data_IF_635998480873
#
_entry.id   IF_635998480873
#
_cell.length_a   1.000
_cell.length_b   1.000
_cell.length_c   1.000
_cell.angle_alpha   90.00
_cell.angle_beta   90.00
_cell.angle_gamma   90.00
#
_symmetry.space_group_name_H-M   'P 1'
#
loop_
_entity.id
_entity.type
_entity.pdbx_description
1 polymer ?
#
# COMPACT_ATOMS: atom_id res chain seq x y z
N UNK A 1 -25.58 -32.24 -9.95
CA UNK A 1 -26.22 -31.46 -11.15
C UNK A 1 -25.26 -31.60 -12.48
N UNK A 2 -26.06 -31.64 -13.66
CA UNK A 2 -25.18 -31.44 -14.92
C UNK A 2 -24.50 -29.99 -14.87
N UNK A 3 -23.17 -29.50 -15.60
CA UNK A 3 -23.10 -28.43 -15.91
C UNK A 3 -23.96 -27.63 -16.31
N UNK A 4 -24.17 -26.51 -15.86
CA UNK A 4 -25.43 -25.72 -17.12
C UNK A 4 -24.06 -25.08 -18.05
N UNK A 5 -24.59 -25.14 -19.09
CA UNK A 5 -24.64 -24.65 -20.29
C UNK A 5 -24.50 -22.89 -20.34
N UNK A 6 -23.28 -22.36 -20.39
CA UNK A 6 -23.04 -20.78 -20.42
C UNK A 6 -23.97 -19.86 -21.25
N UNK A 7 -24.23 -20.38 -22.49
CA UNK A 7 -25.05 -20.20 -23.70
C UNK A 7 -26.24 -19.62 -22.89
N UNK A 8 -27.02 -20.52 -22.54
CA UNK A 8 -28.29 -20.13 -21.99
C UNK A 8 -28.39 -19.18 -20.76
N UNK A 9 -27.64 -18.39 -20.65
CA UNK A 9 -27.43 -16.97 -19.69
C UNK A 9 -28.39 -15.81 -20.21
N UNK A 10 -29.13 -15.16 -19.45
CA UNK A 10 -29.56 -14.31 -19.90
C UNK A 10 -28.67 -13.00 -20.18
N UNK A 11 -28.95 -12.61 -21.20
CA UNK A 11 -28.17 -11.42 -21.85
C UNK A 11 -28.02 -10.18 -20.89
N UNK A 12 -26.62 -9.84 -21.05
CA UNK A 12 -26.23 -8.71 -19.53
C UNK A 12 -27.19 -7.42 -19.85
N UNK A 13 -27.91 -7.22 -20.46
CA UNK A 13 -28.70 -6.17 -20.72
C UNK A 13 -29.73 -6.20 -19.88
N UNK A 14 -30.34 -8.14 -20.23
CA UNK A 14 -31.49 -8.08 -19.54
C UNK A 14 -31.50 -7.88 -17.58
N UNK A 15 -29.85 -8.17 -17.50
CA UNK A 15 -29.77 -8.53 -15.89
C UNK A 15 -29.39 -7.52 -15.21
N UNK A 16 -28.75 -6.16 -15.84
CA UNK A 16 -28.60 -4.91 -15.50
C UNK A 16 -30.26 -4.36 -15.30
N UNK A 17 -31.45 -4.58 -16.49
CA UNK A 17 -32.15 -3.96 -16.67
C UNK A 17 -33.53 -4.59 -15.23
N UNK A 18 -32.96 -5.91 -14.98
CA UNK A 18 -33.80 -6.52 -13.71
C UNK A 18 -33.25 -5.64 -12.43
N UNK A 19 -31.39 -5.45 -12.55
CA UNK A 19 -31.27 -4.49 -10.98
C UNK A 19 -31.66 -3.18 -11.37
N UNK A 20 -31.93 -2.94 -12.43
CA UNK A 20 -32.75 -1.36 -12.05
C UNK A 20 -33.98 -1.33 -11.93
N UNK A 21 -34.50 -2.60 -12.22
CA UNK A 21 -36.18 -2.14 -12.14
C UNK A 21 -36.80 -2.23 -10.35
N UNK A 22 -35.30 -3.12 -9.99
CA UNK A 22 -35.41 -2.86 -8.18
C UNK A 22 -34.97 -1.68 -8.01
N UNK A 23 -34.24 -1.10 -8.17
CA UNK A 23 -33.91 0.72 -7.45
C UNK A 23 -33.64 1.51 -8.81
N UNK A 24 -34.07 2.28 -9.23
CA UNK A 24 -33.94 2.96 -10.52
C UNK A 24 -32.82 3.90 -10.32
N UNK A 25 -32.73 4.24 -9.06
CA UNK A 25 -31.63 5.37 -8.86
C UNK A 25 -30.30 4.52 -8.80
N UNK A 26 -30.07 3.41 -9.16
CA UNK A 26 -29.10 2.39 -9.17
C UNK A 26 -28.31 2.24 -10.25
N UNK A 27 -26.92 2.97 -10.60
CA UNK A 27 -26.01 3.13 -11.26
C UNK A 27 -25.16 1.98 -11.78
N UNK A 28 -25.24 0.50 -12.24
CA UNK A 28 -24.00 -0.38 -12.73
C UNK A 28 -23.14 -0.10 -13.49
N UNK A 29 -21.92 -0.39 -12.37
CA UNK A 29 -20.79 -0.58 -13.07
C UNK A 29 -19.95 -1.71 -14.00
N UNK A 30 -20.32 -2.98 -13.25
CA UNK A 30 -19.92 -4.37 -13.84
C UNK A 30 -21.11 -5.07 -13.54
N UNK A 31 -20.98 -6.01 -14.43
CA UNK A 31 -21.43 -7.76 -14.26
C UNK A 31 -20.17 -8.86 -13.48
N UNK A 32 -20.04 -9.33 -12.51
CA UNK A 32 -19.19 -10.49 -12.09
C UNK A 32 -20.29 -11.92 -12.04
N UNK A 33 -19.12 -12.81 -12.70
CA UNK A 33 -19.92 -14.09 -12.78
C UNK A 33 -19.21 -15.01 -12.02
N UNK A 34 -20.46 -15.68 -11.06
CA UNK A 34 -19.78 -16.57 -10.23
C UNK A 34 -19.85 -17.90 -10.22
N UNK A 35 -19.05 -19.22 -10.11
CA UNK A 35 -19.81 -20.17 -10.32
C UNK A 35 -20.86 -20.57 -11.43
N UNK A 36 -20.15 -20.23 -12.84
CA UNK A 36 -21.54 -19.86 -14.00
C UNK A 36 -22.61 -21.52 -14.07
N UNK A 37 -21.41 -22.36 -13.82
CA UNK A 37 -21.37 -23.51 -14.38
C UNK A 37 -21.71 -24.74 -13.19
N UNK A 38 -21.63 -24.09 -11.67
CA UNK A 38 -21.69 -25.01 -10.51
C UNK A 38 -23.48 -24.84 -10.19
N UNK A 39 -22.94 -25.53 -8.91
CA UNK A 39 -24.75 -26.02 -8.46
C UNK A 39 -25.07 -24.44 -7.69
N UNK A 40 -24.88 -23.41 -8.01
CA UNK A 40 -25.34 -22.02 -7.41
C UNK A 40 -24.33 -20.97 -8.35
N UNK A 41 -25.10 -21.09 -9.30
CA UNK A 41 -24.69 -20.13 -10.30
C UNK A 41 -25.32 -18.27 -10.15
N UNK A 42 -23.97 -17.44 -10.21
CA UNK A 42 -24.57 -16.35 -9.47
C UNK A 42 -24.13 -15.16 -10.04
N UNK A 43 -24.66 -13.87 -10.84
CA UNK A 43 -24.27 -12.88 -11.74
C UNK A 43 -24.89 -11.89 -10.47
N UNK A 44 -23.11 -11.35 -10.05
CA UNK A 44 -23.43 -9.97 -9.21
C UNK A 44 -23.24 -8.94 -10.07
N UNK A 45 -24.52 -7.82 -10.04
CA UNK A 45 -24.59 -6.57 -10.78
C UNK A 45 -23.79 -5.72 -9.70
N UNK A 46 -22.65 -5.24 -9.73
CA UNK A 46 -22.15 -4.20 -9.40
C UNK A 46 -22.43 -2.59 -9.76
N UNK A 47 -22.64 -1.89 -8.74
CA UNK A 47 -22.99 -0.29 -8.99
C UNK A 47 -23.39 0.47 -7.71
N UNK A 48 -23.21 1.59 -8.42
CA UNK A 48 -23.41 2.71 -7.19
C UNK A 48 -24.94 3.50 -6.85
N UNK A 49 -25.94 3.43 -5.73
CA UNK A 49 -26.36 5.19 -6.10
C UNK A 49 -25.82 6.10 -5.07
N UNK A 50 -26.24 7.47 -5.81
CA UNK A 50 -25.44 8.31 -5.70
C UNK A 50 -25.88 8.88 -4.37
N UNK A 51 -27.82 8.32 -4.24
CA UNK A 51 -28.28 9.17 -2.81
C UNK A 51 -28.15 8.21 -1.90
N UNK A 52 -27.41 7.34 -1.75
CA UNK A 52 -27.62 5.80 -0.57
C UNK A 52 -26.12 5.45 -0.23
N UNK A 53 -25.70 4.75 0.79
CA UNK A 53 -24.55 4.78 1.50
C UNK A 53 -23.70 3.33 0.32
N UNK A 54 -22.82 3.17 0.03
CA UNK A 54 -22.37 2.43 -0.21
C UNK A 54 -21.25 1.68 0.29
N UNK A 55 -21.29 0.23 0.73
CA UNK A 55 -20.55 -0.54 1.36
C UNK A 55 -19.18 -0.89 1.45
N UNK A 56 -18.71 -0.70 -0.26
CA UNK A 56 -17.16 -1.04 -1.02
C UNK A 56 -16.89 0.10 -1.82
N UNK A 57 -15.63 0.38 -2.72
CA UNK A 57 -15.03 1.64 -3.93
C UNK A 57 -16.38 0.66 -4.60
N UNK A 58 -16.23 -0.41 -5.13
CA UNK A 58 -17.28 -0.55 -6.29
C UNK A 58 -18.63 -0.29 -6.19
N UNK A 59 -19.06 0.32 -4.84
CA UNK A 59 -20.35 0.36 -4.44
C UNK A 59 -20.94 -1.32 -3.90
N UNK A 60 -22.24 -1.45 -4.16
CA UNK A 60 -23.04 -2.11 -3.90
C UNK A 60 -22.97 -3.21 -5.16
N UNK A 61 -23.57 -4.23 -4.57
CA UNK A 61 -24.23 -5.07 -6.07
C UNK A 61 -25.87 -5.96 -5.08
N UNK A 62 -26.20 -6.20 -6.59
CA UNK A 62 -27.59 -7.11 -6.69
C UNK A 62 -27.27 -8.64 -7.12
N UNK A 63 -27.48 -9.53 -6.37
CA UNK A 63 -26.88 -11.00 -7.03
C UNK A 63 -28.25 -11.46 -7.73
N UNK A 64 -28.04 -11.73 -8.81
CA UNK A 64 -28.94 -12.50 -9.72
C UNK A 64 -28.37 -13.79 -10.04
N UNK A 65 -29.34 -14.52 -10.27
CA UNK A 65 -29.46 -16.11 -10.58
C UNK A 65 -29.33 -15.85 -12.07
N UNK A 66 -28.08 -16.39 -12.72
CA UNK A 66 -28.28 -15.58 -14.38
C UNK A 66 -28.94 -16.40 -15.41
N UNK A 67 -29.94 -17.90 -15.34
CA UNK A 67 -30.45 -18.52 -16.36
C UNK A 67 -31.57 -17.99 -15.63
N UNK A 68 -32.09 -17.92 -14.58
CA UNK A 68 -33.69 -17.50 -14.41
C UNK A 68 -33.81 -16.08 -14.18
N UNK A 69 -33.04 -15.51 -13.73
CA UNK A 69 -33.30 -13.79 -13.61
C UNK A 69 -33.93 -13.53 -12.51
N UNK A 70 -33.60 -14.11 -11.54
CA UNK A 70 -34.24 -14.53 -10.24
C UNK A 70 -32.93 -13.73 -9.46
N UNK A 71 -33.41 -12.77 -8.61
CA UNK A 71 -32.85 -11.95 -7.43
C UNK A 71 -32.88 -12.92 -6.13
N UNK A 72 -31.42 -12.87 -5.95
CA UNK A 72 -31.09 -13.78 -4.88
C UNK A 72 -30.66 -13.24 -3.63
N UNK A 73 -30.03 -12.01 -3.30
CA UNK A 73 -30.15 -11.03 -1.96
C UNK A 73 -29.75 -9.51 -3.18
N UNK A 74 -30.21 -8.69 -2.17
CA UNK A 74 -30.51 -7.25 -2.80
C UNK A 74 -29.67 -6.89 -0.71
N UNK A 75 -28.99 -7.48 0.07
CA UNK A 75 -28.85 -7.01 0.93
C UNK A 75 -27.69 -5.89 1.19
N UNK A 76 -26.78 -6.11 -0.12
CA UNK A 76 -25.64 -5.33 -0.69
C UNK A 76 -25.50 -3.91 -1.59
N UNK A 77 -27.47 -3.73 -1.66
CA UNK A 77 -27.66 -3.24 -2.72
C UNK A 77 -27.88 -1.32 -2.34
N UNK A 78 -27.04 -0.48 -2.79
CA UNK A 78 -27.77 0.43 -2.19
C UNK A 78 -28.56 0.71 -1.88
N UNK A 79 -29.13 1.47 -1.08
CA UNK A 79 -30.87 2.10 -1.10
C UNK A 79 -32.00 0.92 -0.73
N UNK A 80 -31.32 -0.05 -0.68
CA UNK A 80 -32.25 -1.68 -1.00
C UNK A 80 -31.77 -2.79 0.73
N UNK A 81 -30.35 -1.59 1.64
CA UNK A 81 -30.38 -2.37 2.86
C UNK A 81 -31.18 -2.60 3.76
N UNK A 82 -31.39 -3.34 4.74
CA UNK A 82 -31.92 -3.67 5.93
C UNK A 82 -31.53 -2.54 7.10
N UNK A 83 -31.51 -2.28 7.70
CA UNK A 83 -31.38 -1.51 8.83
C UNK A 83 -29.76 -1.42 9.53
N UNK A 84 -29.79 -3.16 9.54
CA UNK A 84 -28.71 -3.75 9.85
C UNK A 84 -27.72 -3.66 9.00
N UNK A 85 -27.65 -4.04 8.13
CA UNK A 85 -26.87 -4.52 6.63
C UNK A 85 -26.62 -2.44 6.79
N UNK A 86 -27.17 -1.77 7.09
CA UNK A 86 -27.03 0.09 6.60
C UNK A 86 -25.84 0.24 7.62
N UNK A 87 -26.23 -0.19 9.19
CA UNK A 87 -24.96 -0.05 9.91
C UNK A 87 -23.75 -0.33 9.60
N UNK A 88 -24.02 -2.03 9.24
CA UNK A 88 -22.81 -2.42 8.93
C UNK A 88 -21.91 -1.56 7.04
N UNK A 89 -22.55 -1.67 6.60
CA UNK A 89 -22.52 -0.59 5.56
C UNK A 89 -21.66 0.97 5.57
N UNK A 90 -22.30 1.21 7.05
CA UNK A 90 -21.88 2.99 6.92
C UNK A 90 -20.55 2.58 7.95
N UNK A 91 -19.66 1.83 8.64
CA UNK A 91 -18.84 1.60 8.97
C UNK A 91 -17.96 1.02 8.08
N UNK A 92 -18.36 0.28 7.33
CA UNK A 92 -17.22 -0.08 5.79
C UNK A 92 -17.47 0.90 5.18
N UNK A 93 -18.17 1.62 4.87
CA UNK A 93 -17.66 3.09 3.75
C UNK A 93 -16.88 4.07 4.80
N UNK A 94 -16.99 4.33 5.86
CA UNK A 94 -16.02 5.10 6.54
C UNK A 94 -14.93 4.52 6.58
N UNK A 95 -14.68 3.26 6.74
CA UNK A 95 -13.30 2.97 6.71
C UNK A 95 -12.38 2.55 5.44
N UNK A 96 -13.45 2.38 4.28
CA UNK A 96 -12.86 2.44 3.53
C UNK A 96 -12.88 3.78 2.31
N UNK A 97 -13.36 4.74 3.14
CA UNK A 97 -13.21 5.67 2.34
C UNK A 97 -14.31 5.99 0.89
N UNK A 98 -15.44 4.99 1.04
CA UNK A 98 -16.33 4.64 -0.17
C UNK A 98 -17.46 6.00 -0.38
N UNK A 99 -17.10 7.24 0.47
CA UNK A 99 -18.48 7.91 0.38
C UNK A 99 -17.16 9.43 0.23
N UNK A 100 -18.33 10.91 -0.37
CA UNK A 100 -18.08 11.71 -0.09
C UNK A 100 -17.31 11.78 -1.69
N UNK A 101 -16.57 11.40 -2.22
CA UNK A 101 -15.86 11.09 -3.48
C UNK A 101 -14.13 11.53 -3.68
N UNK A 102 -13.74 12.04 -4.59
CA UNK A 102 -12.14 12.31 -4.74
C UNK A 102 -11.81 13.11 -3.28
N UNK A 103 -12.82 14.07 -2.82
CA UNK A 103 -12.17 15.11 -1.70
C UNK A 103 -11.95 14.36 -0.50
N UNK A 104 -12.91 13.37 -0.22
CA UNK A 104 -12.24 12.66 0.91
C UNK A 104 -11.55 11.56 0.77
N UNK A 105 -10.72 11.38 -0.19
CA UNK A 105 -9.85 9.95 -0.90
C UNK A 105 -8.60 11.30 -0.45
N UNK A 106 -8.80 12.74 -1.14
CA UNK A 106 -7.81 13.07 -0.85
C UNK A 106 -7.47 13.46 1.12
N UNK A 107 -8.40 13.62 1.78
CA UNK A 107 -8.48 13.83 2.97
C UNK A 107 -7.60 12.45 4.00
N UNK A 108 -8.19 11.38 3.58
CA UNK A 108 -7.59 10.28 4.21
C UNK A 108 -6.08 9.95 3.40
N UNK A 109 -6.01 10.23 2.56
CA UNK A 109 -4.43 10.09 2.15
C UNK A 109 -3.67 11.29 3.08
N UNK A 110 -3.85 12.58 3.21
CA UNK A 110 -3.56 13.32 3.94
C UNK A 110 -3.04 12.58 5.57
N UNK A 111 -4.41 12.43 5.86
CA UNK A 111 -4.73 12.10 7.48
C UNK A 111 -3.53 10.50 7.45
N UNK A 112 -4.00 9.59 6.15
CA UNK A 112 -2.62 8.49 6.00
C UNK A 112 -1.39 8.85 6.50
N UNK A 113 -0.84 9.89 5.50
CA UNK A 113 0.49 10.58 5.78
C UNK A 113 1.09 11.45 7.11
N UNK A 114 -0.23 12.07 7.75
CA UNK A 114 -0.14 12.28 9.04
C UNK A 114 0.44 11.52 10.22
N UNK A 115 -0.48 10.26 10.01
CA UNK A 115 -0.57 8.94 10.77
C UNK A 115 0.90 8.87 10.44
N UNK A 116 1.65 8.38 9.34
CA UNK A 116 2.93 8.17 8.91
C UNK A 116 4.21 8.52 9.35
N UNK A 117 3.55 10.08 9.80
CA UNK A 117 4.78 11.34 10.52
C UNK A 117 4.57 10.98 11.45
N UNK A 118 3.74 10.71 12.33
CA UNK A 118 3.12 10.60 13.14
C UNK A 118 3.64 9.57 14.49
N UNK A 119 3.77 8.40 13.82
CA UNK A 119 4.44 7.15 14.44
C UNK A 119 6.36 7.06 13.97
N UNK A 120 6.49 8.02 13.13
CA UNK A 120 8.24 7.76 12.48
C UNK A 120 8.74 8.97 13.87
N UNK A 121 7.73 10.21 13.66
CA UNK A 121 8.45 11.15 14.58
C UNK A 121 8.00 10.84 16.07
N UNK A 122 7.16 10.35 16.46
CA UNK A 122 6.83 9.84 17.56
C UNK A 122 8.45 8.96 18.22
N UNK A 123 8.68 7.97 17.36
CA UNK A 123 9.35 6.82 17.72
C UNK A 123 10.56 7.46 17.93
N UNK A 124 10.95 8.44 17.06
CA UNK A 124 12.02 9.11 16.69
C UNK A 124 12.56 10.04 18.40
N UNK A 125 11.48 10.84 18.69
CA UNK A 125 11.31 11.74 19.70
C UNK A 125 11.62 10.72 21.26
N UNK A 126 10.84 9.58 21.40
CA UNK A 126 10.81 8.32 22.27
C UNK A 126 12.74 8.10 22.59
N UNK A 127 13.22 7.98 21.23
CA UNK A 127 14.85 7.74 21.13
C UNK A 127 15.43 8.83 21.90
N UNK A 128 15.44 9.88 21.28
CA UNK A 128 15.99 11.28 21.86
C UNK A 128 15.62 11.78 23.25
N UNK A 129 14.69 11.52 23.78
CA UNK A 129 14.01 11.94 25.21
C UNK A 129 14.61 10.98 26.29
N UNK A 130 15.30 9.32 25.92
CA UNK A 130 15.77 8.39 26.22
C UNK A 130 17.11 9.13 26.99
N UNK A 131 17.65 9.02 25.21
CA UNK A 131 19.60 9.70 25.43
C UNK A 131 19.71 11.35 26.38
N UNK A 132 18.46 12.07 26.34
CA UNK A 132 18.76 12.92 27.03
C UNK A 132 18.38 12.98 28.38
N UNK A 133 17.69 11.70 29.00
CA UNK A 133 17.50 11.53 30.40
C UNK A 133 18.72 10.66 30.49
N UNK A 134 19.70 9.81 29.97
CA UNK A 134 20.97 9.23 30.04
C UNK A 134 22.33 10.26 30.39
N UNK A 135 22.14 11.30 29.68
CA UNK A 135 22.72 12.53 29.90
C UNK A 135 22.61 12.86 31.46
N UNK A 136 21.55 12.95 31.67
CA UNK A 136 21.45 13.60 32.95
C UNK A 136 22.17 13.11 34.27
N UNK A 137 22.48 11.99 33.86
CA UNK A 137 23.16 10.87 34.77
C UNK A 137 24.78 10.91 35.07
N UNK A 138 25.55 12.36 33.60
CA UNK A 138 27.26 12.12 34.31
C UNK A 138 27.72 11.47 33.04
N UNK A 139 27.61 10.22 32.99
CA UNK A 139 27.77 8.75 32.33
C UNK A 139 27.53 9.08 30.13
N UNK A 140 28.43 8.43 29.56
CA UNK A 140 27.84 8.61 28.33
C UNK A 140 26.76 7.56 28.41
N UNK A 141 26.11 8.15 27.20
CA UNK A 141 24.60 7.04 27.15
C UNK A 141 25.30 5.87 26.03
N UNK A 142 25.04 5.01 27.47
CA UNK A 142 25.62 3.26 26.17
C UNK A 142 23.96 3.12 25.98
N UNK A 143 24.00 2.59 24.07
CA UNK A 143 22.69 2.59 23.72
C UNK A 143 22.29 1.15 24.18
N UNK A 144 21.52 0.95 24.93
CA UNK A 144 20.50 0.14 25.46
C UNK A 144 19.99 -0.69 24.10
N UNK A 145 19.90 -1.83 23.92
CA UNK A 145 19.77 -2.51 22.95
C UNK A 145 18.40 -2.58 22.12
N UNK A 146 17.50 -2.32 23.13
CA UNK A 146 15.89 -2.34 23.42
C UNK A 146 15.90 -0.79 22.20
N UNK A 147 16.91 0.23 22.43
CA UNK A 147 16.45 1.49 21.65
C UNK A 147 17.01 0.99 20.54
N UNK A 148 18.00 0.86 20.06
CA UNK A 148 18.84 0.15 18.56
C UNK A 148 18.29 -0.49 18.11
N UNK A 149 17.17 -1.64 18.71
CA UNK A 149 16.21 -2.86 18.11
C UNK A 149 14.83 -1.76 17.37
N UNK A 150 14.53 -0.78 18.45
CA UNK A 150 13.09 -0.02 18.09
C UNK A 150 13.44 0.74 16.81
N UNK A 151 14.66 1.52 16.75
CA UNK A 151 15.26 2.46 15.82
C UNK A 151 15.30 1.35 14.71
N UNK A 152 16.21 0.39 14.64
CA UNK A 152 16.30 -0.01 13.31
C UNK A 152 14.87 -0.75 12.68
N UNK A 153 14.03 -1.51 13.71
CA UNK A 153 12.85 -1.71 13.34
C UNK A 153 12.09 -0.95 12.57
N UNK A 154 12.16 0.39 12.61
CA UNK A 154 11.42 1.75 12.78
C UNK A 154 11.63 2.03 11.05
N UNK A 155 12.98 1.98 10.68
CA UNK A 155 14.09 2.71 9.59
C UNK A 155 13.66 1.03 8.83
N UNK A 156 13.55 -0.11 8.92
CA UNK A 156 12.95 -1.36 8.06
C UNK A 156 11.86 -1.20 7.62
N UNK A 157 10.87 -0.90 8.25
CA UNK A 157 9.83 -1.23 7.92
C UNK A 157 9.22 0.16 7.27
N UNK A 158 9.25 0.99 7.82
CA UNK A 158 9.00 1.93 7.02
C UNK A 158 9.72 2.23 5.41
N UNK A 159 11.19 2.34 5.36
CA UNK A 159 11.70 2.32 4.39
C UNK A 159 11.64 1.08 3.27
N UNK A 160 11.30 -0.08 3.76
CA UNK A 160 11.11 -1.37 3.16
C UNK A 160 9.91 -0.98 2.83
N UNK A 161 8.37 -0.77 3.37
CA UNK A 161 7.18 -0.91 2.76
C UNK A 161 7.63 0.46 1.69
N UNK A 162 8.30 1.72 1.39
CA UNK A 162 8.13 2.16 0.63
C UNK A 162 9.04 1.60 -0.51
N UNK A 163 10.17 1.28 -0.68
CA UNK A 163 10.64 0.02 -1.48
C UNK A 163 10.48 -0.53 -2.02
N UNK A 164 9.17 -1.62 -1.18
CA UNK A 164 8.34 -2.59 -1.71
C UNK A 164 7.17 -2.54 -2.63
N UNK A 165 6.35 -1.80 -2.23
CA UNK A 165 5.38 -0.88 -3.14
C UNK A 165 6.14 -0.40 -4.63
N UNK A 166 7.41 0.12 -4.44
CA UNK A 166 7.58 0.72 -5.44
C UNK A 166 8.14 0.31 -6.46
N UNK A 167 8.87 -0.80 -6.23
CA UNK A 167 9.08 -2.46 -6.75
C UNK A 167 8.26 -2.60 -7.33
N UNK A 168 7.01 -3.61 -6.35
CA UNK A 168 5.63 -4.13 -6.90
C UNK A 168 4.89 -2.99 -8.09
N UNK A 169 5.23 -2.16 -7.87
CA UNK A 169 4.49 -1.08 -9.12
C UNK A 169 5.69 -1.51 -10.12
N UNK A 170 6.56 -1.32 -10.44
CA UNK A 170 7.65 -1.36 -11.35
C UNK A 170 7.56 -2.12 -12.00
N UNK A 171 7.35 -3.88 -11.34
CA UNK A 171 7.04 -5.06 -11.99
C UNK A 171 5.74 -5.19 -12.31
N UNK A 172 4.55 -4.37 -12.07
CA UNK A 172 3.53 -4.45 -12.90
C UNK A 172 3.59 -4.71 -14.17
N UNK A 173 4.39 -3.81 -14.63
CA UNK A 173 4.75 -3.35 -16.20
C UNK A 173 5.47 -4.64 -16.62
N UNK A 174 6.45 -5.19 -16.54
CA UNK A 174 7.00 -5.95 -16.63
C UNK A 174 6.24 -7.68 -16.57
N UNK A 175 5.62 -7.93 -15.68
CA UNK A 175 5.18 -9.48 -15.03
C UNK A 175 3.76 -9.43 -16.30
N UNK A 176 2.90 -8.80 -17.04
CA UNK A 176 1.92 -9.21 -17.64
C UNK A 176 2.18 -10.22 -19.06
N UNK A 177 1.64 -11.16 -19.36
CA UNK A 177 2.29 -12.56 -20.33
C UNK A 177 3.63 -13.11 -19.90
N UNK A 178 4.04 -12.77 -18.60
CA UNK A 178 5.25 -13.81 -18.15
C UNK A 178 5.24 -14.65 -17.22
N UNK A 179 3.79 -14.56 -16.60
CA UNK A 179 3.87 -15.21 -15.13
C UNK A 179 2.09 -15.65 -15.38
N UNK A 180 2.10 -16.76 -14.72
CA UNK A 180 0.98 -17.32 -14.23
C UNK A 180 -0.07 -16.66 -13.61
N UNK A 181 0.26 -16.11 -12.16
CA UNK A 181 -0.24 -15.35 -11.23
C UNK A 181 0.25 -14.44 -11.17
N UNK A 182 0.04 -13.14 -11.48
CA UNK A 182 0.56 -11.81 -11.17
C UNK A 182 0.51 -11.50 -9.76
N UNK A 183 -0.91 -12.32 -9.00
CA UNK A 183 -0.87 -11.24 -7.45
C UNK A 183 0.18 -12.35 -6.67
N UNK A 184 0.61 -13.67 -6.31
CA UNK A 184 1.39 -14.45 -5.82
C UNK A 184 2.65 -13.24 -6.26
N UNK A 185 3.25 -12.89 -7.46
CA UNK A 185 4.31 -12.78 -7.66
C UNK A 185 4.50 -11.04 -7.02
N UNK A 186 3.64 -10.16 -7.24
CA UNK A 186 3.18 -8.87 -6.68
C UNK A 186 3.89 -9.04 -5.32
N UNK A 187 2.87 -9.84 -4.22
CA UNK A 187 3.28 -10.26 -3.13
C UNK A 187 4.63 -10.67 -2.82
N UNK A 188 5.18 -11.74 -3.41
CA UNK A 188 6.58 -12.26 -3.19
C UNK A 188 7.59 -11.22 -3.38
N UNK A 189 7.32 -10.11 -4.62
CA UNK A 189 8.11 -9.47 -4.35
C UNK A 189 8.44 -8.60 -3.11
N UNK A 190 6.83 -7.73 -3.03
CA UNK A 190 6.76 -6.79 -1.76
C UNK A 190 7.69 -7.53 -0.32
N UNK A 191 7.20 -8.84 -0.57
CA UNK A 191 7.56 -9.41 1.12
C UNK A 191 9.06 -9.77 1.27
N UNK A 192 9.53 -9.91 -0.74
CA UNK A 192 11.06 -10.19 -0.48
C UNK A 192 11.76 -8.60 -0.11
N UNK A 193 11.69 -8.00 -0.61
CA UNK A 193 12.13 -6.29 -0.37
C UNK A 193 11.86 -5.94 1.20
N UNK A 194 10.82 -6.17 1.75
CA UNK A 194 10.13 -5.83 3.08
C UNK A 194 10.72 -6.43 4.21
N UNK A 195 11.07 -7.59 4.12
CA UNK A 195 11.84 -8.34 5.45
C UNK A 195 12.98 -8.42 4.69
N UNK A 196 13.51 -8.43 3.45
CA UNK A 196 14.66 -8.30 3.41
C UNK A 196 15.96 -7.20 3.88
N UNK A 197 14.46 -5.73 3.96
CA UNK A 197 15.10 -4.61 4.33
C UNK A 197 14.74 -4.44 6.39
N UNK A 198 13.69 -4.86 6.36
CA UNK A 198 13.93 -5.22 8.03
C UNK A 198 15.08 -6.41 8.17
N UNK A 199 15.12 -7.50 7.58
CA UNK A 199 16.78 -8.00 8.50
C UNK A 199 17.84 -7.09 8.39
N UNK A 200 17.86 -6.65 7.37
CA UNK A 200 18.82 -6.16 6.94
C UNK A 200 19.15 -4.91 7.96
N UNK A 201 18.08 -4.02 8.76
CA UNK A 201 17.94 -3.23 9.35
C UNK A 201 18.93 -3.79 11.00
N UNK A 202 18.23 -4.47 11.20
CA UNK A 202 18.80 -5.53 12.29
C UNK A 202 20.14 -6.10 12.56
N UNK A 203 20.75 -6.17 11.03
CA UNK A 203 21.98 -6.95 11.58
C UNK A 203 22.86 -5.72 11.35
N UNK A 204 22.73 -4.51 10.58
CA UNK A 204 23.35 -3.53 10.00
C UNK A 204 23.48 -2.30 11.49
N UNK A 205 22.58 -2.24 12.13
CA UNK A 205 21.80 -1.27 12.80
C UNK A 205 21.16 0.02 11.61
N UNK A 206 20.51 0.43 12.71
CA UNK A 206 19.42 2.16 12.10
C UNK A 206 20.75 3.42 11.40
N UNK A 207 21.96 3.70 12.21
CA UNK A 207 22.54 4.46 11.32
C UNK A 207 23.36 4.32 10.10
N UNK A 208 23.39 2.73 10.16
CA UNK A 208 24.49 2.28 8.76
C UNK A 208 23.50 2.22 7.29
N UNK A 209 21.92 1.63 8.15
CA UNK A 209 21.02 1.29 7.10
C UNK A 209 20.12 2.20 6.27
N UNK A 210 19.85 3.84 7.23
CA UNK A 210 18.84 4.22 6.83
C UNK A 210 19.36 4.88 5.52
N UNK A 211 20.87 5.40 5.15
CA UNK A 211 21.29 5.83 4.12
C UNK A 211 20.80 4.98 2.41
N UNK A 212 21.27 4.02 2.91
CA UNK A 212 20.92 2.72 1.54
C UNK A 212 19.90 2.04 1.41
N UNK A 213 19.24 2.23 2.75
CA UNK A 213 17.48 1.91 2.23
C UNK A 213 16.79 2.90 1.93
N UNK A 214 17.40 4.55 2.06
CA UNK A 214 16.41 5.40 1.42
C UNK A 214 17.00 5.73 -0.16
N UNK A 215 18.48 5.31 -0.27
CA UNK A 215 18.84 4.83 -1.83
C UNK A 215 18.04 3.84 -2.55
N UNK A 216 18.04 2.55 -1.60
CA UNK A 216 17.18 1.56 -2.55
C UNK A 216 15.27 2.08 -2.63
N UNK A 217 15.15 2.53 -1.49
CA UNK A 217 13.20 3.33 -1.78
C UNK A 217 13.58 3.95 -2.93
N UNK A 218 14.73 5.12 -3.31
CA UNK A 218 14.73 6.09 -4.50
C UNK A 218 15.04 5.25 -5.80
N UNK A 219 15.76 4.15 -5.65
CA UNK A 219 16.11 3.76 -7.22
C UNK A 219 15.17 2.47 -7.07
N UNK A 220 14.04 1.87 -6.48
CA UNK A 220 12.86 1.15 -6.89
C UNK A 220 11.83 2.10 -7.41
N UNK A 221 11.59 3.48 -6.56
CA UNK A 221 10.58 4.32 -6.72
C UNK A 221 11.03 4.97 -8.38
N UNK A 222 12.08 5.18 -8.84
CA UNK A 222 12.56 5.27 -9.57
C UNK A 222 12.28 4.82 -11.28
N UNK A 223 12.77 3.36 -10.76
CA UNK A 223 12.58 1.98 -11.55
C UNK A 223 10.82 2.37 -12.05
N UNK A 224 10.25 2.84 -11.31
CA UNK A 224 8.75 3.03 -12.01
C UNK A 224 8.61 3.74 -13.87
N UNK A 225 9.42 5.43 -13.20
CA UNK A 225 9.28 6.38 -14.42
C UNK A 225 10.48 5.91 -15.42
N UNK A 226 11.63 4.90 -15.02
CA UNK A 226 12.52 4.34 -16.16
C UNK A 226 11.85 3.37 -17.21
N UNK A 227 10.93 2.55 -16.30
CA UNK A 227 10.44 1.70 -17.15
C UNK A 227 9.52 1.88 -18.46
N UNK A 228 8.62 3.10 -17.54
CA UNK A 228 7.74 3.83 -19.01
C UNK A 228 8.70 4.23 -19.85
N UNK A 229 9.53 5.13 -19.81
CA UNK A 229 10.50 5.59 -20.64
C UNK A 229 11.21 4.38 -21.79
N UNK A 230 11.50 3.58 -20.69
CA UNK A 230 12.24 2.21 -21.59
C UNK A 230 11.41 1.77 -22.77
N UNK A 231 9.82 1.69 -22.30
CA UNK A 231 8.98 1.15 -22.99
C UNK A 231 8.67 1.94 -24.10
N UNK A 232 9.07 3.18 -24.16
CA UNK A 232 8.98 4.36 -25.23
C UNK A 232 10.13 4.28 -26.11
N UNK A 233 10.74 4.20 -25.60
CA UNK A 233 12.76 3.74 -26.35
C UNK A 233 12.40 2.83 -27.17
N UNK A 234 11.98 1.82 -26.58
CA UNK A 234 11.73 0.24 -27.06
C UNK A 234 11.00 -0.53 -27.25
N UNK A 235 9.84 0.11 -28.04
CA UNK A 235 8.78 -0.55 -28.37
C UNK A 235 8.79 -2.80 -28.41
N UNK A 236 9.69 -2.63 -28.71
CA UNK A 236 9.92 -4.27 -29.04
C UNK A 236 10.20 -5.31 -27.64
N UNK A 237 9.46 -4.48 -26.32
CA UNK A 237 9.43 -5.02 -25.13
C UNK A 237 8.54 -5.32 -24.53
N UNK A 238 7.61 -4.69 -25.65
CA UNK A 238 6.14 -5.22 -25.22
C UNK A 238 5.45 -4.99 -23.79
N UNK A 239 6.43 -3.95 -23.20
CA UNK A 239 5.80 -3.35 -21.76
C UNK A 239 4.63 -3.27 -21.52
N UNK A 240 3.64 -3.22 -20.05
CA UNK A 240 2.54 -2.32 -20.29
C UNK A 240 2.41 -1.61 -19.89
N UNK A 241 2.48 -0.19 -20.19
CA UNK A 241 2.44 1.02 -20.51
C UNK A 241 0.61 1.56 -20.88
N UNK A 242 0.20 2.47 -19.97
CA UNK A 242 -1.24 2.85 -20.35
C UNK A 242 -0.80 4.44 -20.06
N UNK A 243 -1.66 5.36 -20.92
CA UNK A 243 -1.23 6.70 -20.78
C UNK A 243 -2.45 7.21 -19.34
N UNK A 244 -3.45 6.21 -18.92
CA UNK A 244 -3.41 6.38 -17.69
C UNK A 244 -2.40 6.44 -16.60
N UNK A 245 -1.39 5.64 -16.30
CA UNK A 245 -1.09 5.46 -15.66
C UNK A 245 0.56 6.88 -15.80
N UNK A 246 0.29 7.63 -16.79
CA UNK A 246 1.29 8.85 -16.33
C UNK A 246 0.95 10.27 -15.18
N UNK A 247 0.11 10.21 -14.40
CA UNK A 247 0.11 10.52 -13.29
C UNK A 247 0.67 9.99 -12.29
N UNK A 248 1.14 8.12 -12.14
CA UNK A 248 2.23 7.71 -11.33
C UNK A 248 3.37 7.95 -11.75
N UNK A 249 4.10 7.76 -13.01
CA UNK A 249 5.15 8.74 -13.15
C UNK A 249 5.68 9.85 -12.63
N UNK A 250 4.85 10.51 -12.87
CA UNK A 250 4.95 12.19 -12.28
C UNK A 250 4.86 12.23 -11.34
N UNK A 251 4.27 11.38 -10.07
CA UNK A 251 4.23 11.05 -8.78
C UNK A 251 5.83 10.41 -8.62
N UNK A 252 5.83 9.40 -9.37
CA UNK A 252 7.16 9.06 -8.83
C UNK A 252 8.30 9.65 -9.12
N UNK A 253 8.73 10.28 -9.97
CA UNK A 253 9.39 11.24 -10.30
C UNK A 253 9.57 12.18 -9.26
N UNK A 254 8.70 12.70 -9.07
CA UNK A 254 8.94 14.14 -7.72
C UNK A 254 9.06 12.93 -6.24
N UNK A 255 8.96 11.57 -6.12
CA UNK A 255 9.16 11.25 -4.95
C UNK A 255 10.29 10.20 -4.94
N UNK A 256 11.32 10.32 -6.62
CA UNK A 256 12.60 9.90 -6.61
C UNK A 256 13.69 10.89 -5.96
N UNK A 257 13.38 12.42 -6.43
CA UNK A 257 13.90 13.88 -6.06
C UNK A 257 13.39 13.62 -4.50
N UNK A 258 12.27 14.07 -3.95
CA UNK A 258 12.15 14.07 -2.77
C UNK A 258 13.14 12.37 -1.70
N UNK A 259 13.14 11.56 -2.27
CA UNK A 259 13.82 10.48 -1.75
C UNK A 259 15.30 10.70 -1.66
N UNK A 260 15.71 11.13 -2.99
CA UNK A 260 17.30 11.02 -3.01
C UNK A 260 18.03 12.30 -2.39
N UNK A 261 16.92 13.66 -2.10
CA UNK A 261 17.29 14.64 -0.86
C UNK A 261 17.03 13.92 0.12
N UNK A 262 16.17 13.63 0.61
CA UNK A 262 16.80 12.78 2.05
C UNK A 262 17.91 11.88 2.48
N UNK A 263 18.63 10.96 1.13
CA UNK A 263 19.11 10.28 1.67
C UNK A 263 20.59 11.21 1.70
N UNK A 264 20.45 12.49 0.91
CA UNK A 264 21.90 13.02 0.56
C UNK A 264 21.71 13.56 2.47
N UNK A 265 20.59 14.81 2.24
CA UNK A 265 20.82 15.18 3.78
C UNK A 265 21.00 14.54 4.95
N UNK A 266 20.09 13.03 4.97
CA UNK A 266 20.58 12.09 5.88
C UNK A 266 22.18 11.99 6.10
N UNK A 267 22.45 11.38 4.73
CA UNK A 267 24.34 10.98 4.69
C UNK A 267 24.88 12.30 5.16
N UNK A 268 24.84 13.42 5.19
CA UNK A 268 25.57 14.28 5.82
C UNK A 268 25.34 14.72 7.49
N UNK A 269 24.23 14.17 7.52
CA UNK A 269 24.02 14.10 9.06
C UNK A 269 24.05 12.84 9.94
N UNK A 270 24.53 11.94 9.13
CA UNK A 270 25.02 11.01 9.77
C UNK A 270 26.95 10.70 9.59
N UNK A 271 27.34 11.86 9.19
CA UNK A 271 28.42 12.02 8.91
C UNK A 271 29.56 12.89 10.34
N UNK A 272 28.08 14.48 9.95
CA UNK A 272 28.45 14.92 11.00
C UNK A 272 27.67 15.63 12.25
N UNK A 273 27.15 14.82 12.79
CA UNK A 273 26.12 14.18 13.87
C UNK A 273 27.05 14.17 15.20
N UNK A 274 26.42 14.14 16.27
CA UNK A 274 27.22 14.28 17.74
C UNK A 274 27.37 12.79 17.49
N UNK A 275 28.96 11.89 18.02
CA UNK A 275 29.27 10.92 18.40
C UNK A 275 28.84 10.55 19.03
N UNK A 276 27.98 10.48 19.96
CA UNK A 276 26.87 9.59 21.29
C UNK A 276 25.32 9.82 20.76
N UNK A 277 25.14 10.04 19.28
CA UNK A 277 23.93 10.10 18.54
C UNK A 277 23.68 8.28 18.22
N UNK A 278 22.45 8.09 18.33
CA UNK A 278 22.12 6.44 17.27
C UNK A 278 21.98 7.10 16.16
N UNK A 279 22.28 8.11 15.59
CA UNK A 279 22.43 8.22 13.85
C UNK A 279 24.02 8.32 13.45
N UNK A 280 24.82 8.18 14.56
CA UNK A 280 25.76 8.74 13.93
C UNK A 280 27.06 7.18 13.43
N UNK A 281 27.67 7.15 12.39
CA UNK A 281 28.31 6.27 12.06
C UNK A 281 29.62 6.45 13.04
N UNK A 282 30.15 7.57 13.63
CA UNK A 282 31.23 7.13 14.44
C UNK A 282 31.13 6.22 15.56
N UNK A 283 31.83 5.12 15.46
CA UNK A 283 32.34 4.98 16.67
C UNK A 283 33.36 5.46 17.74
N UNK A 284 32.14 4.87 18.75
CA UNK A 284 33.07 5.71 20.27
C UNK A 284 34.02 4.84 20.10
N UNK A 285 35.44 5.07 20.05
CA UNK A 285 36.75 3.98 20.61
C UNK A 285 36.83 4.00 21.94
N UNK A 286 36.34 3.50 22.62
CA UNK A 286 36.44 3.71 23.98
C UNK A 286 38.30 3.22 24.39
N UNK A 287 39.00 4.78 24.33
CA UNK A 287 40.12 4.25 24.57
C UNK A 287 39.87 3.71 26.34
N UNK A 288 40.56 2.48 26.51
CA UNK A 288 40.59 1.88 27.32
C UNK A 288 41.87 2.50 28.31
N UNK A 289 41.79 2.70 29.13
CA UNK A 289 43.31 4.56 29.41
C UNK A 289 43.51 2.90 30.70
N UNK A 290 44.47 2.06 30.45
CA UNK A 290 45.24 1.44 31.35
C UNK A 290 45.57 1.69 32.64
N UNK A 291 44.54 1.16 33.84
CA UNK A 291 44.76 1.36 35.00
C UNK A 291 45.74 0.37 35.34
N UNK A 292 47.13 0.61 35.13
CA UNK A 292 47.89 -0.25 36.12
C UNK A 292 48.49 0.88 37.29
N UNK A 293 47.93 0.92 38.29
CA UNK A 293 48.70 1.68 39.43
C UNK A 293 48.32 0.34 40.46
#
# INVERSE_FOLDING_TARGET
MPARNPADMLPPAQLVKIAKDVAPGFVPGGLQYVQVTGARPTVRVWGKDPAAVSPRALGGFAAIDPYSGKILTTDFMPGQQDTANLFISSFFALHMASFGGTSVHWLYFLLGLAGAWLFYSGNLLWVESRRKAQRKGGEMPVQRRDTSLMASASIGVCLGCVAGISLTIAAGKWLPGRVDDMATWHMGIYYAVFFGSIFWAFIRGAARTIVPLLWLAAASTAAIPLTSLLALCLPGLSLWVDSTALGVDVTAFFGVLALAWMARTTARRVQHGPADSIWSGRRTTVVREATAA
#
